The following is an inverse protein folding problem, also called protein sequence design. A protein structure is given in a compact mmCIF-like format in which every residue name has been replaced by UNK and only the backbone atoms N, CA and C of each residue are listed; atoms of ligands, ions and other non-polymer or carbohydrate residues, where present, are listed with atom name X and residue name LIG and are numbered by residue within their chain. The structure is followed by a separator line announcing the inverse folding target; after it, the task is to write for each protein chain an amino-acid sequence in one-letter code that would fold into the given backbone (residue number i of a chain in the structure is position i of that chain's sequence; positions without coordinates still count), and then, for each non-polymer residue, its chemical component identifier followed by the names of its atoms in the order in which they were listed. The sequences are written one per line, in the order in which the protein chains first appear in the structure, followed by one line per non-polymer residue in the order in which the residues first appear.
data_IF_707676523269
#
_entry.id   IF_707676523269
#
_cell.length_a   1.000
_cell.length_b   1.000
_cell.length_c   1.000
_cell.angle_alpha   90.00
_cell.angle_beta   90.00
_cell.angle_gamma   90.00
#
_symmetry.space_group_name_H-M   'P 1'
#
loop_
_entity.id
_entity.type
_entity.pdbx_description
1 polymer ?
#
# COMPACT_ATOMS: atom_id res chain seq x y z
N UNK A 1 6.75 -1.40 -14.99
CA UNK A 1 6.46 -0.63 -14.74
C UNK A 1 6.16 0.83 -15.80
N UNK A 2 5.44 1.40 -15.38
CA UNK A 2 4.95 2.35 -16.20
C UNK A 2 5.70 3.74 -16.09
N UNK A 3 5.74 5.15 -17.03
CA UNK A 3 6.57 6.04 -17.08
C UNK A 3 6.22 7.14 -15.75
N UNK A 4 4.68 7.03 -15.30
CA UNK A 4 3.96 7.72 -14.43
C UNK A 4 4.64 6.90 -12.84
N UNK A 5 4.98 5.53 -12.74
CA UNK A 5 5.40 5.44 -11.09
C UNK A 5 7.34 5.79 -11.24
N UNK A 6 7.68 5.83 -12.24
CA UNK A 6 9.18 6.32 -12.30
C UNK A 6 9.01 8.01 -12.17
N UNK A 7 8.19 8.90 -12.86
CA UNK A 7 7.65 10.23 -12.46
C UNK A 7 7.71 10.65 -10.82
N UNK A 8 6.71 9.75 -10.32
CA UNK A 8 6.33 9.78 -9.27
C UNK A 8 6.99 9.82 -7.98
N UNK A 9 7.95 8.85 -7.95
CA UNK A 9 9.28 8.55 -7.61
C UNK A 9 10.13 9.58 -7.55
N UNK A 10 10.46 9.78 -8.79
CA UNK A 10 11.53 10.79 -9.34
C UNK A 10 11.03 12.27 -8.46
N UNK A 11 9.70 12.78 -8.27
CA UNK A 11 9.25 13.76 -7.66
C UNK A 11 9.07 13.93 -6.44
N UNK A 12 8.91 12.76 -5.54
CA UNK A 12 8.43 12.35 -4.63
C UNK A 12 9.26 13.37 -3.37
N UNK A 13 10.86 13.45 -3.87
CA UNK A 13 11.67 14.20 -3.34
C UNK A 13 11.46 15.80 -3.25
N UNK A 14 11.35 16.37 -4.01
CA UNK A 14 10.82 17.46 -4.35
C UNK A 14 9.01 17.85 -3.61
N UNK A 15 8.36 17.07 -3.38
CA UNK A 15 6.83 17.19 -2.65
C UNK A 15 7.31 16.73 -1.18
N UNK A 16 8.72 17.38 -0.70
CA UNK A 16 9.14 17.11 0.84
C UNK A 16 8.55 18.26 1.40
N UNK A 17 7.85 19.06 1.50
CA UNK A 17 7.00 19.19 2.40
C UNK A 17 4.87 19.18 1.71
N UNK A 18 5.40 18.05 2.93
CA UNK A 18 3.62 17.41 3.37
C UNK A 18 3.04 16.49 2.41
N UNK A 19 3.99 14.96 2.65
CA UNK A 19 3.19 13.60 2.84
C UNK A 19 2.29 13.59 3.62
N UNK A 20 1.57 14.75 3.58
CA UNK A 20 0.15 14.78 4.59
C UNK A 20 -1.24 14.07 4.64
N UNK A 21 -1.28 13.98 3.31
CA UNK A 21 -2.50 13.17 2.88
C UNK A 21 -1.71 11.71 2.75
N UNK A 22 -0.70 10.96 2.50
CA UNK A 22 -0.63 9.94 3.52
C UNK A 22 -0.15 9.45 4.75
N UNK A 23 0.15 10.40 4.68
CA UNK A 23 0.71 9.96 6.75
C UNK A 23 -1.09 10.33 7.38
N UNK A 24 -2.25 10.72 6.80
CA UNK A 24 -3.40 10.72 7.43
C UNK A 24 -4.39 9.42 6.80
N UNK A 25 -3.89 9.13 5.63
CA UNK A 25 -4.46 8.10 5.66
C UNK A 25 -3.77 6.81 6.42
N UNK A 26 -2.13 6.80 6.32
CA UNK A 26 -1.89 6.00 7.32
C UNK A 26 -2.60 6.19 8.79
N UNK A 27 -2.51 6.80 9.17
CA UNK A 27 -3.02 7.27 10.09
C UNK A 27 -4.77 6.65 10.43
N UNK A 28 -5.51 6.75 9.53
CA UNK A 28 -6.68 6.15 9.66
C UNK A 28 -6.94 4.87 9.19
N UNK A 29 -5.90 4.48 8.60
CA UNK A 29 -5.93 2.66 8.51
C UNK A 29 -5.56 2.19 10.08
N UNK A 30 -4.21 2.68 10.74
CA UNK A 30 -3.92 2.19 12.04
C UNK A 30 -4.99 2.90 13.42
N UNK A 31 -5.49 3.99 12.80
CA UNK A 31 -6.74 3.97 14.01
C UNK A 31 -7.51 2.95 14.05
N UNK A 32 -7.87 2.42 12.83
CA UNK A 32 -9.62 1.55 12.42
C UNK A 32 -8.97 0.37 12.75
N UNK A 33 -7.41 -0.22 13.09
CA UNK A 33 -7.07 -1.57 13.49
C UNK A 33 -7.50 -2.11 14.49
N UNK A 34 -8.14 -3.66 14.52
CA UNK A 34 -8.89 -4.09 15.35
C UNK A 34 -7.28 -4.86 16.43
N UNK A 35 -7.42 -5.10 16.86
CA UNK A 35 -6.61 -6.46 17.45
C UNK A 35 -5.10 -6.32 17.86
N UNK A 36 -4.76 -5.34 17.60
CA UNK A 36 -3.04 -5.15 18.02
C UNK A 36 -2.24 -5.89 17.07
N UNK A 37 -2.55 -6.10 15.54
CA UNK A 37 -1.51 -6.70 15.05
C UNK A 37 0.01 -7.10 15.64
N UNK A 38 0.57 -8.22 15.70
CA UNK A 38 2.03 -8.11 16.05
C UNK A 38 2.85 -8.72 14.90
N UNK A 39 2.21 -9.64 14.52
CA UNK A 39 3.16 -9.90 12.71
C UNK A 39 2.56 -9.03 11.21
N UNK A 40 3.10 -8.17 11.10
CA UNK A 40 2.69 -6.95 9.80
C UNK A 40 3.59 -7.24 8.91
N UNK A 41 2.58 -7.14 7.40
CA UNK A 41 3.50 -6.72 6.39
C UNK A 41 2.98 -5.64 5.93
N UNK A 42 3.49 -4.72 5.12
CA UNK A 42 2.81 -3.30 5.03
C UNK A 42 3.46 -3.26 3.46
N UNK A 43 2.55 -3.44 2.14
CA UNK A 43 3.22 -3.42 0.84
C UNK A 43 3.16 -1.92 0.50
N UNK A 44 3.64 -1.56 -0.40
CA UNK A 44 4.32 -0.15 -0.60
C UNK A 44 4.74 0.56 0.77
N UNK A 45 5.41 -0.07 1.64
CA UNK A 45 5.62 0.38 2.86
C UNK A 45 6.48 1.62 3.07
N UNK A 46 7.17 2.22 1.26
CA UNK A 46 7.69 3.60 1.44
C UNK A 46 8.84 3.45 2.59
N UNK A 47 8.84 5.01 3.34
CA UNK A 47 9.71 4.91 4.24
C UNK A 47 9.35 4.95 5.47
N UNK A 48 8.22 4.07 5.67
CA UNK A 48 8.28 3.62 6.64
C UNK A 48 6.70 4.76 7.96
N UNK A 49 6.36 5.56 6.63
CA UNK A 49 5.18 6.32 7.77
C UNK A 49 4.20 5.74 8.44
N UNK A 50 3.42 4.13 7.91
CA UNK A 50 2.81 3.72 8.48
C UNK A 50 3.26 2.91 9.52
N UNK A 51 4.69 2.59 9.59
CA UNK A 51 5.27 1.67 11.03
C UNK A 51 5.71 2.56 11.73
N UNK A 52 5.77 4.30 11.55
CA UNK A 52 6.22 4.94 12.62
C UNK A 52 4.91 5.85 13.25
N UNK A 53 3.52 5.13 12.74
CA UNK A 53 2.05 5.79 13.83
C UNK A 53 1.96 4.51 14.30
N UNK A 54 2.36 3.38 14.38
CA UNK A 54 2.02 1.86 14.95
C UNK A 54 2.59 2.42 16.59
N UNK A 55 1.29 2.15 17.93
CA UNK A 55 1.49 2.70 19.14
C UNK A 55 1.43 1.25 20.35
N UNK A 56 1.58 0.28 19.26
CA UNK A 56 1.39 -0.96 19.75
C UNK A 56 2.28 -1.90 19.26
N UNK A 57 2.76 -3.01 20.38
CA UNK A 57 4.10 -4.03 20.26
C UNK A 57 3.97 -4.51 18.76
N UNK A 58 5.20 -4.61 18.13
CA UNK A 58 5.43 -5.23 16.91
C UNK A 58 6.29 -6.63 17.33
N UNK A 59 6.45 -7.95 16.94
CA UNK A 59 6.96 -8.88 17.02
C UNK A 59 7.83 -8.91 15.90
N UNK A 60 7.30 -8.92 14.88
CA UNK A 60 7.54 -8.97 12.95
C UNK A 60 6.53 -7.72 12.21
N UNK A 61 7.35 -7.36 11.58
CA UNK A 61 7.01 -6.48 10.66
C UNK A 61 7.61 -6.32 9.18
N UNK A 62 7.40 -6.89 8.27
CA UNK A 62 8.03 -7.14 6.95
C UNK A 62 7.46 -5.89 5.95
N UNK A 63 8.32 -4.59 5.74
CA UNK A 63 7.96 -3.62 4.40
C UNK A 63 8.15 -4.22 3.30
N UNK A 64 7.38 -4.02 2.29
CA UNK A 64 7.69 -4.33 1.19
C UNK A 64 7.93 -2.97 0.28
N UNK A 65 9.01 -2.87 -0.52
CA UNK A 65 8.42 -1.80 -1.69
C UNK A 65 9.64 -1.78 -2.58
N UNK A 66 9.34 -1.12 -3.83
CA UNK A 66 10.40 -1.63 -5.34
C UNK A 66 11.02 -0.51 -5.45
N UNK A 67 11.26 0.23 -4.44
CA UNK A 67 12.23 1.66 -4.65
C UNK A 67 13.25 1.59 -3.27
N UNK A 68 14.59 1.15 -3.61
CA UNK A 68 15.52 0.72 -2.69
C UNK A 68 15.88 1.89 -1.94
N UNK A 69 15.60 3.15 -2.65
CA UNK A 69 15.65 4.68 -1.94
C UNK A 69 14.38 4.77 -0.69
N UNK A 70 13.64 4.29 -1.31
CA UNK A 70 12.28 3.87 0.02
C UNK A 70 12.61 3.31 1.14
N UNK A 71 12.75 2.35 0.98
CA UNK A 71 13.61 0.91 1.92
C UNK A 71 14.63 1.73 2.91
N UNK A 72 15.92 2.58 2.03
CA UNK A 72 16.88 2.97 2.87
C UNK A 72 16.53 3.97 4.17
N UNK A 73 15.21 5.02 3.26
CA UNK A 73 15.00 5.90 4.45
C UNK A 73 13.70 5.46 5.87
N UNK A 74 13.60 4.09 5.39
CA UNK A 74 12.70 3.18 6.31
C UNK A 74 13.10 3.30 7.69
N UNK A 75 12.72 3.38 8.85
CA UNK A 75 13.05 3.04 10.18
C UNK A 75 13.33 1.51 9.98
N UNK A 76 14.98 1.47 10.95
CA UNK A 76 15.17 0.08 10.79
C UNK A 76 14.98 -0.10 12.24
N UNK A 77 14.90 -1.46 12.56
CA UNK A 77 14.86 -2.08 13.99
C UNK A 77 15.13 -3.80 13.95
N UNK A 78 15.07 -4.64 15.16
CA UNK A 78 15.29 -5.70 15.23
C UNK A 78 14.40 -6.50 14.33
N UNK A 79 12.57 -5.95 14.70
CA UNK A 79 11.82 -6.92 14.83
C UNK A 79 11.61 -5.95 12.76
N UNK A 80 12.30 -5.57 12.31
CA UNK A 80 12.09 -5.20 10.84
C UNK A 80 12.78 -5.39 10.49
N UNK A 81 12.25 -6.30 9.02
CA UNK A 81 12.56 -6.78 7.67
C UNK A 81 12.01 -5.77 6.75
N UNK A 82 12.96 -5.27 5.52
CA UNK A 82 12.75 -4.78 4.13
C UNK A 82 13.33 -5.35 3.22
N UNK A 83 12.23 -5.66 2.35
CA UNK A 83 12.20 -6.58 1.03
C UNK A 83 12.39 -5.36 -0.22
N UNK A 84 12.99 -5.12 -1.24
CA UNK A 84 13.36 -5.09 -2.03
C UNK A 84 12.32 -5.74 -3.16
N UNK A 85 11.19 -5.30 -3.16
CA UNK A 85 10.21 -6.02 -3.95
C UNK A 85 8.70 -5.22 -4.25
N UNK A 86 8.26 -6.02 -5.81
CA UNK A 86 7.25 -5.61 -6.29
C UNK A 86 5.92 -6.31 -6.28
N UNK A 87 4.74 -5.54 -6.06
CA UNK A 87 3.26 -6.42 -5.60
C UNK A 87 3.08 -6.36 -6.93
N UNK A 88 3.34 -5.93 -8.48
CA UNK A 88 3.05 -6.80 -9.48
C UNK A 88 3.76 -7.73 -9.58
N UNK A 89 5.14 -8.59 -9.24
CA UNK A 89 5.23 -10.21 -9.08
C UNK A 89 4.83 -11.04 -8.45
N UNK A 90 4.08 -12.11 -8.76
CA UNK A 90 3.70 -12.88 -7.65
C UNK A 90 4.31 -13.33 -7.16
N UNK A 91 5.62 -13.94 -7.28
CA UNK A 91 7.04 -14.69 -6.99
C UNK A 91 6.75 -13.75 -5.17
N UNK A 92 6.19 -12.40 -5.15
CA UNK A 92 6.40 -11.73 -3.89
C UNK A 92 5.22 -12.14 -2.93
N UNK A 93 4.24 -12.71 -3.63
CA UNK A 93 3.54 -13.29 -2.25
C UNK A 93 3.21 -14.95 -2.72
N UNK A 94 4.33 -15.88 -3.16
CA UNK A 94 4.82 -16.80 -2.64
C UNK A 94 5.69 -16.54 -1.59
N UNK A 95 6.25 -15.93 -1.46
CA UNK A 95 7.44 -15.84 -0.32
C UNK A 95 7.12 -15.01 0.88
N UNK A 96 5.61 -14.41 0.75
CA UNK A 96 4.98 -13.81 1.47
C UNK A 96 3.85 -15.05 2.44
N UNK A 97 4.15 -15.99 1.71
CA UNK A 97 2.82 -17.37 2.18
C UNK A 97 3.89 -18.01 2.85
N UNK A 98 5.07 -18.30 2.90
CA UNK A 98 5.58 -18.62 3.79
C UNK A 98 5.55 -18.85 5.13
N UNK A 99 5.08 -17.42 5.57
CA UNK A 99 5.41 -17.00 6.91
C UNK A 99 3.71 -16.81 7.29
N UNK A 100 3.48 -16.45 8.64
CA UNK A 100 2.39 -16.31 9.21
C UNK A 100 2.49 -14.71 9.47
N UNK A 101 1.33 -13.88 8.79
CA UNK A 101 0.92 -12.36 9.42
C UNK A 101 -0.59 -12.65 10.16
N UNK A 102 -0.40 -11.76 10.95
CA UNK A 102 -2.03 -11.68 11.64
C UNK A 102 -2.65 -10.23 10.94
N UNK A 103 -1.76 -9.41 9.94
CA UNK A 103 -2.35 -8.32 9.18
C UNK A 103 -1.41 -7.75 8.01
N UNK A 104 -2.15 -7.76 6.96
CA UNK A 104 -1.80 -7.13 5.69
C UNK A 104 -2.18 -5.57 5.83
N UNK A 105 -1.01 -4.48 5.43
CA UNK A 105 -1.48 -2.64 5.26
C UNK A 105 -0.89 -3.01 3.86
N UNK A 106 -1.49 -1.81 3.36
CA UNK A 106 -1.13 -1.29 2.14
C UNK A 106 -1.86 0.36 2.29
N UNK A 107 -0.69 1.59 2.07
CA UNK A 107 -1.00 2.95 2.61
C UNK A 107 -0.84 3.41 1.19
N UNK A 108 -1.86 3.59 0.90
CA UNK A 108 -1.85 4.56 -1.15
C UNK A 108 -0.51 4.04 -1.57
N UNK A 109 -0.56 2.26 -1.89
CA UNK A 109 0.10 2.49 -3.31
C UNK A 109 -0.54 1.05 -4.08
N UNK A 110 -0.97 0.13 -4.01
CA UNK A 110 -1.93 -0.37 -4.73
C UNK A 110 -2.58 0.07 -5.90
N UNK A 111 -3.12 1.06 -6.01
CA UNK A 111 -3.96 1.95 -6.85
C UNK A 111 -2.52 1.97 -7.99
N UNK A 112 -1.49 1.65 -7.77
CA UNK A 112 -0.19 1.64 -8.54
C UNK A 112 -0.23 0.30 -9.43
N UNK A 113 -0.76 -1.05 -9.12
CA UNK A 113 -1.09 -1.96 -9.81
C UNK A 113 -1.24 -2.28 -11.04
N UNK A 114 0.03 -2.68 -12.27
CA UNK A 114 -0.40 -2.74 -13.27
C UNK A 114 -1.74 -3.89 -13.88
N UNK A 115 -1.66 -4.90 -13.23
CA UNK A 115 -3.07 -5.71 -13.19
C UNK A 115 -3.34 -5.95 -11.64
N UNK A 116 -4.58 -5.26 -11.20
CA UNK A 116 -5.17 -5.05 -10.07
C UNK A 116 -5.73 -6.22 -9.62
N UNK A 117 -6.40 -6.89 -10.78
CA UNK A 117 -7.73 -7.89 -10.16
C UNK A 117 -6.21 -9.03 -9.88
N UNK A 118 -5.19 -9.38 -10.45
CA UNK A 118 -4.19 -10.69 -10.56
C UNK A 118 -3.81 -10.17 -8.82
N UNK A 119 -3.08 -8.40 -8.38
CA UNK A 119 -2.91 -8.07 -7.59
C UNK A 119 -3.68 -8.61 -6.40
N UNK A 120 -4.65 -8.13 -6.07
CA UNK A 120 -5.77 -8.70 -5.18
C UNK A 120 -6.14 -10.43 -5.29
N UNK A 121 -6.22 -10.73 -6.40
CA UNK A 121 -6.72 -12.63 -6.42
C UNK A 121 -5.03 -12.77 -5.32
N UNK A 122 -3.72 -12.54 -5.74
CA UNK A 122 -2.83 -12.74 -5.23
C UNK A 122 -2.95 -12.63 -3.28
N UNK A 123 -3.23 -11.17 -3.19
CA UNK A 123 -3.62 -10.77 -1.26
C UNK A 123 -5.08 -11.68 -0.99
N UNK A 124 -5.63 -12.40 -1.56
CA UNK A 124 -6.64 -13.08 -1.10
C UNK A 124 -6.25 -14.52 -1.04
N UNK A 125 -4.99 -15.45 -1.34
CA UNK A 125 -4.39 -16.40 -1.59
C UNK A 125 -3.74 -16.69 0.25
N UNK A 126 -3.39 -15.19 0.50
CA UNK A 126 -2.72 -15.35 1.86
C UNK A 126 -3.55 -15.42 3.21
N UNK A 127 -4.69 -15.45 2.51
CA UNK A 127 -5.70 -15.48 3.95
C UNK A 127 -5.45 -15.02 5.31
N UNK A 128 -5.00 -13.84 5.15
CA UNK A 128 -4.70 -13.18 6.04
C UNK A 128 -5.53 -11.74 6.15
N UNK A 129 -6.05 -11.12 6.84
CA UNK A 129 -7.08 -9.87 7.35
C UNK A 129 -6.24 -8.80 6.96
N UNK A 130 -6.83 -7.48 6.35
CA UNK A 130 -6.25 -6.83 5.24
C UNK A 130 -6.68 -5.37 5.69
N UNK A 131 -5.98 -4.14 5.59
CA UNK A 131 -5.96 -3.09 6.06
C UNK A 131 -5.60 -2.32 4.98
N UNK A 132 -6.56 -2.14 3.90
CA UNK A 132 -6.58 -0.80 2.40
C UNK A 132 -6.51 -0.17 2.33
N UNK A 133 -5.89 1.27 1.93
CA UNK A 133 -6.25 2.63 1.38
C UNK A 133 -5.96 2.90 0.12
N UNK A 134 -6.77 2.96 -0.92
CA UNK A 134 -6.21 2.69 -2.24
C UNK A 134 -6.96 4.43 -3.04
N UNK A 135 -6.20 5.16 -3.44
CA UNK A 135 -6.67 6.23 -4.24
C UNK A 135 -7.13 6.39 -5.52
N UNK A 136 -8.14 6.87 -6.07
CA UNK A 136 -9.06 6.44 -6.99
C UNK A 136 -9.17 7.60 -7.75
N UNK A 137 -10.13 7.83 -9.10
CA UNK A 137 -10.01 8.41 -9.56
C UNK A 137 -10.34 9.72 -9.32
N UNK A 138 -11.17 9.98 -8.27
CA UNK A 138 -11.60 10.83 -7.74
C UNK A 138 -10.45 11.99 -6.86
N UNK A 139 -9.44 11.28 -6.55
CA UNK A 139 -8.70 11.98 -5.66
C UNK A 139 -7.80 13.22 -6.32
N UNK A 140 -7.89 13.16 -8.19
CA UNK A 140 -7.07 13.93 -9.05
C UNK A 140 -8.57 14.85 -9.59
N UNK A 141 -9.38 14.39 -9.45
CA UNK A 141 -10.32 15.12 -10.43
C UNK A 141 -9.97 16.46 -10.96
N UNK A 142 -9.73 17.56 -10.03
CA UNK A 142 -9.33 18.69 -10.09
C UNK A 142 -8.54 18.84 -10.92
N UNK A 143 -7.30 17.76 -10.65
CA UNK A 143 -5.61 18.02 -11.74
C UNK A 143 -6.24 18.18 -13.07
N UNK A 144 -7.13 16.47 -13.31
CA UNK A 144 -7.34 15.88 -14.39
C UNK A 144 -8.71 16.81 -15.28
N UNK A 145 -9.07 17.87 -14.85
CA UNK A 145 -10.23 18.87 -15.53
C UNK A 145 -9.24 19.99 -15.97
N UNK A 146 -8.09 20.08 -15.15
CA UNK A 146 -7.53 21.37 -15.31
C UNK A 146 -6.28 21.04 -16.54
N UNK A 147 -5.89 19.97 -16.38
CA UNK A 147 -4.90 19.81 -16.97
C UNK A 147 -5.36 18.82 -18.79
N UNK A 148 -6.63 18.51 -18.83
CA UNK A 148 -7.18 17.76 -19.52
C UNK A 148 -6.87 16.56 -20.33
N UNK A 149 -6.04 15.63 -19.20
CA UNK A 149 -5.72 14.42 -19.31
C UNK A 149 -6.54 13.08 -18.75
N UNK A 150 -6.93 11.71 -19.25
CA UNK A 150 -7.37 11.02 -18.72
C UNK A 150 -7.26 10.62 -17.28
N UNK A 151 -8.31 10.49 -16.58
CA UNK A 151 -7.77 9.92 -15.03
C UNK A 151 -6.37 8.55 -15.47
N UNK A 152 -5.84 8.55 -14.33
CA UNK A 152 -4.55 7.61 -14.69
C UNK A 152 -4.83 6.62 -13.27
N UNK A 153 -5.72 6.97 -12.89
CA UNK A 153 -6.53 5.94 -11.36
C UNK A 153 -7.80 5.26 -11.90
N UNK A 154 -8.06 3.85 -11.60
CA UNK A 154 -9.05 3.60 -11.43
C UNK A 154 -10.44 4.19 -10.46
N UNK A 155 -11.65 3.77 -11.16
CA UNK A 155 -13.14 4.50 -10.55
C UNK A 155 -12.85 3.58 -8.81
N UNK A 156 -13.69 4.41 -7.97
CA UNK A 156 -14.04 3.64 -6.67
C UNK A 156 -14.98 2.29 -6.92
N UNK A 157 -16.05 2.23 -7.90
CA UNK A 157 -16.84 1.45 -8.38
C UNK A 157 -15.90 0.41 -8.95
N UNK A 158 -15.07 0.65 -9.83
CA UNK A 158 -14.04 -0.49 -9.96
C UNK A 158 -13.07 -0.98 -9.58
N UNK A 159 -12.06 -0.72 -8.61
CA UNK A 159 -12.17 -1.01 -7.25
C UNK A 159 -12.82 -1.79 -6.65
N UNK A 160 -14.02 -1.54 -6.22
CA UNK A 160 -14.94 -1.78 -4.96
C UNK A 160 -15.40 -3.12 -5.73
N UNK A 161 -15.68 -3.14 -6.97
CA UNK A 161 -16.02 -4.57 -8.32
C UNK A 161 -14.79 -5.40 -7.81
N UNK A 162 -13.51 -5.17 -8.27
CA UNK A 162 -12.50 -6.03 -8.05
C UNK A 162 -12.73 -6.81 -6.62
N UNK A 163 -12.32 -5.86 -5.83
CA UNK A 163 -12.16 -6.59 -4.06
C UNK A 163 -13.21 -7.45 -4.03
N UNK A 164 -14.70 -7.64 -4.18
CA UNK A 164 -15.88 -8.29 -3.96
C UNK A 164 -15.56 -9.43 -4.75
N UNK A 165 -15.15 -10.12 -5.71
CA UNK A 165 -14.89 -10.94 -6.57
C UNK A 165 -14.42 -11.51 -5.77
N UNK A 166 -12.83 -11.07 -4.86
CA UNK A 166 -11.98 -12.01 -4.49
C UNK A 166 -11.72 -12.09 -2.29
N UNK A 167 -12.19 -10.93 -2.57
CA UNK A 167 -12.49 -10.53 -0.68
C UNK A 167 -13.84 -10.11 -0.68
N UNK A 168 -14.35 -10.50 1.34
CA UNK A 168 -15.21 -10.24 2.33
C UNK A 168 -14.72 -9.17 2.60
N UNK A 169 -15.05 -7.89 2.21
CA UNK A 169 -14.41 -6.68 2.11
C UNK A 169 -15.62 -6.20 2.92
N UNK A 170 -14.75 -4.85 3.68
CA UNK A 170 -15.89 -3.52 3.80
C UNK A 170 -15.46 -2.09 3.20
N UNK A 171 -16.37 -1.80 2.74
CA UNK A 171 -15.57 -0.29 2.15
C UNK A 171 -16.08 0.77 2.76
N UNK A 172 -15.09 2.11 2.67
CA UNK A 172 -15.53 3.34 3.15
C UNK A 172 -14.98 4.19 1.86
N UNK A 173 -16.10 5.04 1.45
CA UNK A 173 -15.48 5.77 0.75
C UNK A 173 -15.69 7.57 0.73
#
# INVERSE_FOLDING_TARGET
MSNACHEFSRYAAQYGSRNVIQRLVAQKLIASTPNQPKRIVDLGCGNGTLYSLIDWEIERFVGVDFSEQMLEHHPKNSNVELLLGNFNDPLLFESLSEERFDRIYSASALQWADDFESVIHSLASLNTPMSLAIFTAGTFKTLHECAGVTPLLRSSDEVMAIAEKHLDARFEV
#
